data_IF_404376324521
#
_entry.id   IF_404376324521
#
_cell.length_a   1.000
_cell.length_b   1.000
_cell.length_c   1.000
_cell.angle_alpha   90.00
_cell.angle_beta   90.00
_cell.angle_gamma   90.00
#
_symmetry.space_group_name_H-M   'P 1'
#
loop_
_entity.id
_entity.type
_entity.pdbx_description
1 polymer ?
#
# COMPACT_ATOMS: atom_id res chain seq x y z
N UNK A 1 -11.38 -55.52 46.59
CA UNK A 1 -11.32 -54.63 48.23
C UNK A 1 -10.90 -53.43 47.41
N UNK A 2 -10.94 -52.87 48.77
CA UNK A 2 -10.47 -50.83 48.18
C UNK A 2 -11.55 -50.37 47.38
N UNK A 3 -12.73 -49.12 47.52
CA UNK A 3 -13.41 -47.95 47.13
C UNK A 3 -12.00 -46.86 47.09
N UNK A 4 -11.76 -46.00 45.89
CA UNK A 4 -11.36 -44.36 46.31
C UNK A 4 -12.30 -43.95 45.79
N UNK A 5 -12.75 -42.62 46.21
CA UNK A 5 -13.49 -41.42 45.52
C UNK A 5 -13.19 -40.44 45.31
N UNK A 6 -14.11 -39.84 44.65
CA UNK A 6 -13.70 -38.32 43.70
C UNK A 6 -12.62 -37.62 43.11
N UNK A 7 -12.81 -37.26 41.76
CA UNK A 7 -13.27 -35.45 41.74
C UNK A 7 -13.08 -35.28 40.24
N UNK A 8 -13.87 -34.45 39.68
CA UNK A 8 -14.13 -33.70 38.43
C UNK A 8 -12.23 -32.81 38.71
N UNK A 9 -11.94 -32.81 37.14
CA UNK A 9 -10.85 -31.72 36.63
C UNK A 9 -11.39 -31.42 35.90
N UNK A 10 -12.28 -30.68 35.30
CA UNK A 10 -11.88 -29.52 33.83
C UNK A 10 -10.69 -29.24 33.98
N UNK A 11 -9.83 -28.97 32.95
CA UNK A 11 -9.31 -28.32 32.59
C UNK A 11 -9.42 -27.91 31.18
N UNK A 12 -9.78 -26.85 31.00
CA UNK A 12 -9.49 -26.06 30.15
C UNK A 12 -8.44 -25.89 29.32
N UNK A 13 -7.75 -26.05 28.04
CA UNK A 13 -6.30 -26.30 27.67
C UNK A 13 -6.98 -24.46 27.20
N UNK A 14 -6.46 -23.63 27.89
CA UNK A 14 -6.55 -21.90 28.06
C UNK A 14 -6.13 -21.81 26.60
N UNK A 15 -6.91 -21.46 25.37
CA UNK A 15 -6.35 -20.79 24.10
C UNK A 15 -5.58 -19.31 24.28
N UNK A 16 -4.37 -19.75 24.43
CA UNK A 16 -3.51 -18.78 24.09
C UNK A 16 -3.42 -18.08 22.75
N UNK A 17 -4.69 -17.68 22.88
CA UNK A 17 -4.85 -16.37 21.60
C UNK A 17 -3.53 -15.66 21.59
N UNK A 18 -2.43 -15.77 21.32
CA UNK A 18 -1.19 -14.91 20.78
C UNK A 18 -1.79 -13.87 19.67
N UNK A 19 -2.87 -13.01 20.18
CA UNK A 19 -3.76 -11.75 19.19
C UNK A 19 -2.08 -10.67 19.26
N UNK A 20 -1.35 -11.14 18.47
CA UNK A 20 -0.70 -9.80 17.73
C UNK A 20 -1.29 -9.14 17.46
N UNK A 21 -1.56 -8.09 18.67
CA UNK A 21 -2.18 -6.84 17.84
C UNK A 21 -1.76 -6.00 16.57
N UNK A 22 -2.76 -6.71 15.90
CA UNK A 22 -2.63 -6.06 14.33
C UNK A 22 -2.91 -4.65 14.76
N UNK A 23 -1.58 -4.21 14.92
CA UNK A 23 -1.18 -2.49 14.39
C UNK A 23 -1.94 -2.06 13.51
N UNK A 24 -2.95 -1.55 13.42
CA UNK A 24 -3.74 -1.37 12.14
C UNK A 24 -3.38 0.31 12.36
N UNK A 25 -2.39 0.35 10.87
CA UNK A 25 -1.53 0.96 10.29
C UNK A 25 -2.81 2.61 10.74
N UNK A 26 -1.95 3.77 11.30
CA UNK A 26 -2.65 4.66 11.16
C UNK A 26 -2.84 5.30 9.86
N UNK A 27 -4.71 5.46 9.83
CA UNK A 27 -4.77 5.96 8.42
C UNK A 27 -3.87 7.10 8.21
N UNK A 28 -3.65 6.85 6.90
CA UNK A 28 -2.58 8.09 5.86
C UNK A 28 -3.85 9.36 6.42
N UNK A 29 -3.31 10.29 7.05
CA UNK A 29 -3.44 11.86 6.62
C UNK A 29 -3.11 12.40 5.42
N UNK A 30 -3.80 13.43 4.72
CA UNK A 30 -3.47 14.20 3.42
C UNK A 30 -3.72 15.27 3.33
N UNK A 31 -2.76 15.74 3.12
CA UNK A 31 -2.62 17.15 2.46
C UNK A 31 -2.60 18.02 1.01
N UNK A 32 -2.69 18.73 0.82
CA UNK A 32 -2.89 19.58 -0.77
C UNK A 32 -2.02 20.94 -0.28
N UNK A 33 -0.79 20.82 -1.62
CA UNK A 33 -0.25 21.62 -2.28
C UNK A 33 -0.53 22.17 -3.29
N UNK A 34 -1.06 23.53 -3.51
CA UNK A 34 -1.26 24.61 -4.69
C UNK A 34 0.27 24.80 -5.36
N UNK A 35 0.17 24.82 -6.61
CA UNK A 35 0.93 25.33 -7.48
C UNK A 35 0.36 26.11 -8.51
N UNK A 36 0.39 27.40 -9.05
CA UNK A 36 0.10 28.16 -9.87
C UNK A 36 -1.36 27.32 -10.66
N UNK A 37 -0.70 26.92 -11.48
CA UNK A 37 -2.03 26.12 -12.22
C UNK A 37 -2.47 24.72 -11.87
N UNK A 38 -1.09 23.89 -11.12
CA UNK A 38 -2.03 22.53 -10.32
C UNK A 38 -1.50 22.72 -8.92
N UNK A 39 -2.52 20.96 -8.73
CA UNK A 39 -2.42 21.04 -7.24
C UNK A 39 -1.48 19.30 -6.88
N UNK A 40 -1.17 19.51 -6.15
CA UNK A 40 -0.24 17.73 -5.34
C UNK A 40 -1.04 17.66 -4.54
N UNK A 41 -1.66 16.13 -4.04
CA UNK A 41 -2.22 15.75 -2.67
C UNK A 41 -0.92 14.88 -2.55
N UNK A 42 -0.60 14.67 -1.37
CA UNK A 42 0.17 13.54 -0.31
C UNK A 42 -0.39 13.12 0.66
N UNK A 43 0.16 11.86 0.89
CA UNK A 43 0.23 11.17 2.29
C UNK A 43 1.61 11.89 3.11
N UNK A 44 0.40 12.61 4.82
CA UNK A 44 1.82 13.38 5.61
C UNK A 44 1.30 12.56 7.11
N UNK A 45 2.04 12.99 8.28
CA UNK A 45 1.21 12.27 9.37
C UNK A 45 0.25 13.68 10.00
N UNK A 46 0.04 14.64 9.53
CA UNK A 46 -1.12 16.17 9.51
C UNK A 46 -1.30 16.37 7.97
N UNK A 47 -2.84 17.04 8.29
CA UNK A 47 -4.01 16.59 6.78
C UNK A 47 -5.15 16.62 7.70
N UNK A 48 -5.77 16.54 6.60
CA UNK A 48 -6.89 15.38 6.83
C UNK A 48 -7.36 14.06 6.51
N UNK A 49 -8.17 13.19 7.29
CA UNK A 49 -8.39 12.14 7.64
C UNK A 49 -8.77 11.74 6.25
N UNK A 50 -9.09 11.63 4.96
CA UNK A 50 -9.87 11.20 3.86
C UNK A 50 -9.14 12.22 2.50
N UNK A 51 -8.45 11.20 1.99
CA UNK A 51 -8.10 11.59 0.35
C UNK A 51 -9.48 12.36 -0.37
N UNK A 52 -10.56 11.83 -0.06
CA UNK A 52 -12.22 12.40 -0.68
C UNK A 52 -11.88 13.85 -0.43
N UNK A 53 -11.57 14.01 0.97
CA UNK A 53 -12.01 15.61 1.40
C UNK A 53 -10.77 16.26 0.90
N UNK A 54 -9.80 15.97 0.68
CA UNK A 54 -8.42 16.59 0.40
C UNK A 54 -8.38 17.09 -1.06
N UNK A 55 -9.59 16.21 -2.03
CA UNK A 55 -9.77 16.33 -3.59
C UNK A 55 -10.91 17.27 -3.32
N UNK A 56 -11.92 17.09 -2.50
CA UNK A 56 -13.22 18.43 -2.82
C UNK A 56 -12.06 19.44 -2.33
N UNK A 57 -11.52 19.87 -1.53
CA UNK A 57 -11.24 21.05 -1.10
C UNK A 57 -9.97 21.92 -2.15
N UNK A 58 -9.39 20.60 -3.25
CA UNK A 58 -8.86 21.87 -4.44
C UNK A 58 -10.62 22.53 -5.48
N UNK A 59 -10.06 23.65 -5.62
CA UNK A 59 -10.69 24.56 -6.65
C UNK A 59 -11.18 23.42 -8.00
N UNK A 60 -11.96 23.55 -8.41
CA UNK A 60 -12.60 22.73 -9.51
C UNK A 60 -11.71 22.97 -11.09
N UNK A 61 -11.44 24.28 -10.97
CA UNK A 61 -10.68 25.15 -11.92
C UNK A 61 -9.16 24.59 -11.53
N UNK A 62 -8.66 24.36 -10.81
CA UNK A 62 -7.13 23.74 -10.39
C UNK A 62 -6.92 22.10 -10.62
N UNK A 63 -6.14 21.82 -11.36
CA UNK A 63 -5.96 20.73 -12.31
C UNK A 63 -5.17 19.55 -10.88
N UNK A 64 -5.73 18.45 -10.27
CA UNK A 64 -4.67 18.00 -9.56
C UNK A 64 -3.78 16.53 -10.24
N UNK A 65 -2.88 17.55 -10.73
CA UNK A 65 -1.70 16.67 -10.88
C UNK A 65 -1.14 14.91 -10.49
N UNK A 66 -1.29 15.07 -9.23
CA UNK A 66 -0.68 13.89 -8.73
C UNK A 66 -1.01 13.76 -7.18
N UNK A 67 -1.17 12.37 -7.07
CA UNK A 67 -1.35 11.92 -5.68
C UNK A 67 -0.11 11.15 -5.38
N UNK A 68 0.66 11.56 -4.21
CA UNK A 68 2.04 11.02 -3.49
C UNK A 68 1.88 10.09 -2.57
N UNK A 69 2.31 9.01 -2.63
CA UNK A 69 2.12 7.68 -1.14
C UNK A 69 3.44 7.47 -0.64
N UNK A 70 3.63 7.03 0.59
CA UNK A 70 5.05 6.56 1.23
C UNK A 70 4.36 6.61 2.75
N UNK A 71 5.32 5.30 3.34
CA UNK A 71 5.50 4.09 2.54
C UNK A 71 4.83 3.29 2.36
N UNK A 72 4.90 1.89 1.86
CA UNK A 72 3.66 1.52 1.70
C UNK A 72 3.66 0.22 2.29
N UNK A 73 5.08 -0.17 2.95
CA UNK A 73 5.22 -1.66 3.66
C UNK A 73 3.70 -1.74 4.91
N UNK A 74 3.64 -0.66 5.26
CA UNK A 74 1.99 -0.54 6.15
C UNK A 74 1.19 -1.03 5.48
N UNK A 75 0.33 -0.94 4.67
CA UNK A 75 -0.53 -1.08 3.86
C UNK A 75 -0.45 -3.22 3.10
N UNK A 76 -0.50 -4.21 4.28
CA UNK A 76 -0.88 -5.57 4.18
C UNK A 76 -1.47 -5.92 2.99
N UNK A 77 -2.72 -5.08 2.69
CA UNK A 77 -3.80 -5.37 1.19
C UNK A 77 -3.29 -5.48 0.07
N UNK A 78 -2.61 -4.01 0.00
CA UNK A 78 -1.50 -3.78 -1.06
C UNK A 78 -0.55 -4.56 -1.25
N UNK A 79 0.27 -4.67 -0.29
CA UNK A 79 1.13 -5.92 -0.42
C UNK A 79 1.09 -6.98 -1.32
N UNK A 80 -0.17 -7.73 -0.67
CA UNK A 80 -0.46 -8.62 -1.16
C UNK A 80 -1.23 -8.81 -2.50
N UNK A 81 -1.62 -7.84 -2.81
CA UNK A 81 -2.17 -7.34 -4.53
C UNK A 81 -0.65 -7.40 -5.08
N UNK A 82 0.21 -6.79 -4.32
CA UNK A 82 1.54 -6.54 -5.61
C UNK A 82 2.18 -7.83 -5.77
N UNK A 83 2.53 -8.50 -4.73
CA UNK A 83 2.83 -9.36 -4.62
C UNK A 83 2.00 -10.81 -5.50
N UNK A 84 0.88 -10.84 -5.37
CA UNK A 84 -0.31 -11.42 -6.35
C UNK A 84 0.00 -11.72 -7.67
N UNK A 85 0.28 -9.93 -7.70
CA UNK A 85 0.06 -10.04 -9.26
C UNK A 85 1.28 -9.93 -9.78
N UNK A 86 2.66 -9.58 -9.53
CA UNK A 86 4.07 -10.07 -9.62
C UNK A 86 3.88 -11.44 -10.30
N UNK A 87 3.76 -12.78 -8.55
CA UNK A 87 3.79 -13.53 -8.69
C UNK A 87 3.42 -14.24 -9.78
N UNK A 88 1.87 -13.64 -10.80
CA UNK A 88 1.21 -14.18 -11.26
C UNK A 88 1.78 -13.63 -12.87
N UNK A 89 1.99 -12.80 -13.32
CA UNK A 89 2.64 -11.76 -14.70
C UNK A 89 4.33 -12.03 -14.67
N UNK A 90 5.19 -11.95 -13.78
CA UNK A 90 6.23 -11.81 -14.05
C UNK A 90 6.86 -12.76 -12.76
N UNK A 91 7.08 -13.71 -12.50
CA UNK A 91 7.46 -14.84 -11.55
C UNK A 91 8.76 -14.62 -11.40
N UNK A 92 9.56 -15.24 -12.46
CA UNK A 92 11.38 -15.36 -12.61
C UNK A 92 11.76 -14.01 -11.80
N UNK A 93 11.20 -12.64 -12.44
CA UNK A 93 11.59 -11.12 -12.34
C UNK A 93 11.32 -11.46 -10.71
N UNK A 94 10.44 -11.65 -10.16
CA UNK A 94 10.50 -11.37 -8.94
C UNK A 94 11.37 -12.39 -8.12
N UNK A 95 11.22 -13.41 -8.49
CA UNK A 95 11.94 -14.36 -7.72
C UNK A 95 13.68 -13.68 -7.63
N UNK A 96 14.05 -13.80 -8.67
CA UNK A 96 15.17 -13.16 -9.01
C UNK A 96 15.35 -12.08 -7.40
N UNK A 97 14.67 -10.74 -8.00
CA UNK A 97 14.65 -9.63 -7.24
C UNK A 97 14.35 -10.00 -5.63
N UNK A 98 13.98 -10.47 -4.98
CA UNK A 98 13.53 -11.30 -3.99
C UNK A 98 15.17 -11.89 -3.38
N UNK A 99 15.35 -12.74 -4.21
CA UNK A 99 16.86 -13.27 -4.31
C UNK A 99 17.99 -12.51 -3.66
N UNK A 100 17.52 -11.18 -4.10
CA UNK A 100 18.71 -10.79 -4.34
C UNK A 100 18.46 -8.74 -3.41
N UNK A 101 17.47 -8.95 -2.56
CA UNK A 101 16.88 -7.95 -1.71
C UNK A 101 18.03 -7.59 -0.95
N UNK A 102 17.49 -6.41 -0.11
CA UNK A 102 18.47 -5.57 0.77
C UNK A 102 20.02 -4.82 0.37
N UNK A 103 19.71 -4.45 -1.66
CA UNK A 103 20.51 -3.81 -1.84
C UNK A 103 20.01 -2.83 -3.05
N UNK A 104 19.65 -1.66 -2.37
CA UNK A 104 18.84 -0.65 -3.22
C UNK A 104 19.41 -0.06 -4.81
N UNK A 105 20.58 -0.81 -5.43
CA UNK A 105 21.33 -0.36 -6.65
C UNK A 105 21.36 -1.87 -7.54
N UNK A 106 20.61 -2.90 -7.07
CA UNK A 106 20.13 -4.51 -7.61
C UNK A 106 19.72 -3.99 -8.61
N UNK A 107 20.38 -4.52 -10.18
CA UNK A 107 19.68 -4.34 -11.18
C UNK A 107 18.26 -5.47 -11.48
N UNK A 108 18.46 -6.70 -10.76
CA UNK A 108 17.25 -7.08 -10.42
C UNK A 108 16.27 -6.83 -9.80
N UNK A 109 16.29 -5.69 -8.80
CA UNK A 109 15.37 -4.35 -8.45
C UNK A 109 14.91 -4.07 -9.09
N UNK A 110 15.44 -3.23 -10.16
CA UNK A 110 15.26 -2.45 -11.07
C UNK A 110 14.31 -3.02 -12.55
N UNK A 111 14.94 -4.31 -12.64
CA UNK A 111 13.64 -4.77 -14.12
C UNK A 111 12.35 -5.31 -13.24
N UNK A 112 12.66 -5.46 -11.92
CA UNK A 112 11.21 -5.51 -11.58
C UNK A 112 10.12 -3.99 -11.40
N UNK A 113 10.67 -3.36 -11.85
CA UNK A 113 9.92 -1.78 -11.86
C UNK A 113 9.20 -1.87 -12.38
N UNK A 114 8.79 -2.12 -13.85
CA UNK A 114 7.65 -2.09 -14.58
C UNK A 114 6.94 -3.10 -14.10
N UNK A 115 7.07 -4.02 -13.93
CA UNK A 115 5.43 -5.05 -13.54
C UNK A 115 5.02 -4.49 -12.28
N UNK A 116 5.70 -3.94 -11.12
CA UNK A 116 5.40 -2.92 -9.88
C UNK A 116 4.77 -2.16 -10.35
N UNK A 117 5.11 -1.24 -11.34
CA UNK A 117 4.10 -0.19 -11.84
C UNK A 117 3.03 -0.66 -12.28
N UNK A 118 2.56 -1.32 -13.21
CA UNK A 118 1.50 -2.50 -13.30
C UNK A 118 0.85 -2.66 -12.20
N UNK A 119 1.55 -3.84 -11.41
CA UNK A 119 0.88 -4.08 -10.14
C UNK A 119 -0.36 -2.98 -9.59
N UNK A 120 0.80 -1.99 -9.58
CA UNK A 120 0.34 -0.64 -8.18
C UNK A 120 -0.76 0.07 -9.36
N UNK A 121 -0.95 0.20 -10.48
CA UNK A 121 -2.04 0.38 -11.12
C UNK A 121 -3.52 -0.44 -11.41
N UNK A 122 -3.40 -1.85 -11.07
CA UNK A 122 -4.05 -2.73 -11.31
C UNK A 122 -4.73 -2.70 -10.23
N UNK A 123 -4.03 -2.35 -8.77
CA UNK A 123 -4.78 -2.69 -7.21
C UNK A 123 -5.98 -2.56 -7.21
N UNK A 124 -6.40 -2.57 -5.40
CA UNK A 124 -7.92 -2.30 -5.63
C UNK A 124 -7.22 -0.79 -4.68
N UNK A 125 -6.32 -0.66 -4.30
CA UNK A 125 -6.08 0.73 -4.01
C UNK A 125 -6.15 2.19 -5.09
N UNK A 126 -5.30 2.12 -6.33
CA UNK A 126 -5.49 2.67 -7.07
C UNK A 126 -7.16 2.68 -7.90
N UNK A 127 -7.76 1.44 -7.72
CA UNK A 127 -9.65 1.56 -7.74
C UNK A 127 -10.44 2.51 -7.08
N UNK A 128 -9.60 2.42 -5.18
CA UNK A 128 -10.53 3.26 -4.22
C UNK A 128 -10.41 5.03 -4.61
N UNK A 129 -8.56 4.87 -5.14
CA UNK A 129 -8.51 6.56 -5.08
C UNK A 129 -9.53 6.83 -6.72
N UNK A 130 -9.60 6.42 -7.74
CA UNK A 130 -10.12 6.57 -8.61
C UNK A 130 -12.10 6.85 -8.27
N UNK A 131 -12.13 5.99 -7.32
CA UNK A 131 -13.70 6.31 -7.16
C UNK A 131 -13.64 8.11 -6.40
N UNK A 132 -12.58 8.09 -5.41
CA UNK A 132 -12.64 9.44 -4.94
C UNK A 132 -12.14 10.68 -5.74
N UNK A 133 -12.23 10.49 -6.87
CA UNK A 133 -11.80 11.13 -7.78
C UNK A 133 -13.08 11.47 -8.52
N UNK A 134 -13.95 10.46 -8.84
CA UNK A 134 -15.51 10.16 -9.80
C UNK A 134 -16.16 11.61 -9.61
N UNK A 135 -15.85 12.14 -8.76
CA UNK A 135 -16.74 13.78 -8.29
C UNK A 135 -16.01 15.08 -9.12
N UNK A 136 -15.11 14.80 -10.31
CA UNK A 136 -13.85 15.66 -10.64
C UNK A 136 -13.53 14.44 -12.05
N UNK A 137 -13.54 15.41 -13.26
CA UNK A 137 -12.85 14.75 -14.46
C UNK A 137 -11.89 14.70 -14.56
N UNK A 138 -11.22 14.07 -13.56
CA UNK A 138 -10.06 13.57 -13.80
C UNK A 138 -9.63 11.87 -12.97
N UNK A 139 -8.71 11.18 -13.47
CA UNK A 139 -8.46 9.89 -13.17
C UNK A 139 -6.81 9.40 -12.77
N UNK A 140 -6.57 9.22 -12.05
CA UNK A 140 -5.28 8.06 -11.77
C UNK A 140 -5.33 7.37 -13.07
N UNK A 141 -4.08 7.55 -13.81
CA UNK A 141 -3.75 6.60 -15.15
C UNK A 141 -2.03 6.21 -15.92
N UNK A 142 -1.51 7.04 -14.58
CA UNK A 142 0.04 6.43 -14.33
C UNK A 142 0.29 6.59 -12.95
N UNK A 143 1.31 5.54 -12.92
CA UNK A 143 2.46 6.30 -11.64
C UNK A 143 4.27 6.03 -12.06
N UNK A 144 4.75 7.00 -11.55
CA UNK A 144 6.15 7.35 -11.49
C UNK A 144 6.43 6.45 -9.89
N UNK A 145 7.95 6.34 -9.74
CA UNK A 145 8.49 5.37 -8.51
C UNK A 145 9.42 6.12 -8.07
N UNK A 146 9.74 6.06 -7.03
CA UNK A 146 11.13 6.97 -6.43
C UNK A 146 11.53 6.02 -5.04
N UNK A 147 12.61 5.81 -4.86
CA UNK A 147 13.21 4.80 -3.91
C UNK A 147 12.45 3.70 -3.79
N UNK A 148 12.62 3.10 -5.02
CA UNK A 148 11.92 1.64 -4.90
C UNK A 148 13.07 0.18 -4.56
N UNK A 149 12.72 -0.04 -3.36
CA UNK A 149 13.54 -0.95 -3.18
C UNK A 149 12.64 -2.42 -2.17
N UNK A 150 13.34 -3.19 -1.96
CA UNK A 150 12.85 -4.80 -1.17
C UNK A 150 13.17 -4.89 0.12
N UNK A 151 12.23 -4.87 1.52
CA UNK A 151 13.08 -4.51 2.56
C UNK A 151 12.56 -6.41 3.17
N UNK A 152 13.27 -7.36 3.84
CA UNK A 152 13.59 -8.72 3.98
C UNK A 152 13.37 -8.72 5.71
N UNK A 153 13.44 -7.23 6.13
CA UNK A 153 13.02 -7.45 8.05
C UNK A 153 12.29 -8.10 8.74
N UNK A 154 10.94 -8.17 7.73
CA UNK A 154 9.17 -8.62 8.37
C UNK A 154 9.81 -10.35 7.85
N UNK A 155 8.72 -11.21 8.59
CA UNK A 155 8.53 -12.39 7.88
C UNK A 155 8.19 -12.81 6.27
N UNK A 156 7.77 -11.53 5.87
CA UNK A 156 7.17 -11.40 4.36
C UNK A 156 8.01 -10.66 3.75
N UNK A 157 9.06 -10.49 2.62
CA UNK A 157 9.76 -9.33 2.22
C UNK A 157 8.19 -8.54 1.52
N UNK A 158 8.80 -7.08 1.78
CA UNK A 158 7.74 -5.74 1.57
C UNK A 158 7.98 -5.02 0.41
N UNK A 159 7.59 -4.74 -0.45
CA UNK A 159 8.16 -3.58 -1.37
C UNK A 159 8.00 -2.05 -0.88
N UNK A 160 8.77 -0.82 -0.61
CA UNK A 160 8.92 0.34 -0.75
C UNK A 160 9.32 0.83 -2.17
N UNK A 161 8.65 2.10 -1.94
CA UNK A 161 8.74 3.07 -2.94
C UNK A 161 7.86 4.07 -2.43
N UNK A 162 8.57 5.41 -3.32
CA UNK A 162 7.43 6.37 -2.94
C UNK A 162 6.40 6.43 -4.60
N UNK A 163 5.19 6.39 -4.55
CA UNK A 163 4.54 6.51 -4.91
C UNK A 163 3.93 7.65 -5.36
N UNK A 164 4.25 8.02 -7.03
CA UNK A 164 3.74 9.24 -7.84
C UNK A 164 2.00 9.11 -8.66
N UNK A 165 1.12 9.25 -8.15
CA UNK A 165 0.06 8.72 -8.63
C UNK A 165 -0.01 9.77 -10.00
N UNK A 166 0.05 9.48 -10.74
CA UNK A 166 -0.63 11.15 -11.83
C UNK A 166 -1.61 10.83 -12.34
N UNK A 167 -2.65 11.85 -12.31
CA UNK A 167 -3.48 12.07 -13.04
C UNK A 167 -3.86 12.49 -14.71
N UNK A 168 -4.80 12.13 -15.25
CA UNK A 168 -5.16 13.03 -16.22
C UNK A 168 -6.76 13.27 -16.21
N UNK A 169 -6.84 14.44 -16.79
CA UNK A 169 -7.92 14.98 -16.60
C UNK A 169 -9.04 14.42 -18.30
N UNK A 170 -10.60 14.52 -17.89
CA UNK A 170 -11.12 14.19 -19.10
C UNK A 170 -10.97 15.00 -20.13
N UNK A 171 -10.99 14.31 -21.43
CA UNK A 171 -10.62 15.63 -22.67
C UNK A 171 -12.08 15.52 -22.96
#
# INVERSE_FOLDING_TARGET
>A
MKRYFTAVLFALFSEVALFSEVTVAEPLKWQTRLADHDAMIFASSTGVDSLKDAIAAVPKSVWIRSVQVSPLAQFDGFQHELHTYLQQHYPQMLADALASAGNIHNSKVVALRQGFKEATLASGFVKLMNADFSARCERITSVDIEKFFITTQSSSPQFEAMLWLKTEQCH
#
